data_IF_722995739946
#
_entry.id   IF_722995739946
#
_cell.length_a   1.000
_cell.length_b   1.000
_cell.length_c   1.000
_cell.angle_alpha   90.00
_cell.angle_beta   90.00
_cell.angle_gamma   90.00
#
_symmetry.space_group_name_H-M   'P 1'
#
loop_
_entity.id
_entity.type
_entity.pdbx_description
1 polymer ?
#
# COMPACT_ATOMS: atom_id res chain seq x y z
N UNK A 1 17.06 22.11 -25.57
CA UNK A 1 17.67 20.89 -24.46
C UNK A 1 18.37 19.98 -25.26
N UNK A 2 20.24 20.33 -24.56
CA UNK A 2 21.13 19.09 -26.02
C UNK A 2 21.11 17.99 -25.22
N UNK A 3 20.93 16.60 -26.38
CA UNK A 3 21.18 15.41 -25.56
C UNK A 3 22.47 15.10 -25.76
N UNK A 4 23.31 14.70 -25.15
CA UNK A 4 23.09 13.84 -23.63
C UNK A 4 22.89 15.41 -22.60
N UNK A 5 22.00 15.28 -21.62
CA UNK A 5 21.75 16.56 -20.85
C UNK A 5 22.87 16.62 -20.08
N UNK A 6 23.66 18.03 -19.63
CA UNK A 6 25.29 17.91 -19.22
C UNK A 6 25.00 18.66 -17.96
N UNK A 7 23.82 19.39 -17.62
CA UNK A 7 23.80 19.54 -16.43
C UNK A 7 21.99 19.72 -16.21
N UNK A 8 21.78 19.74 -15.11
CA UNK A 8 20.00 20.65 -14.46
C UNK A 8 19.71 19.22 -13.82
N UNK A 9 18.43 19.27 -13.69
CA UNK A 9 17.50 18.40 -12.69
C UNK A 9 17.50 16.88 -13.59
N UNK A 10 17.65 17.03 -14.69
CA UNK A 10 17.57 15.08 -15.93
C UNK A 10 18.89 15.06 -16.00
N UNK A 11 20.06 15.37 -15.96
CA UNK A 11 21.66 15.07 -15.89
C UNK A 11 21.36 13.41 -15.68
N UNK A 12 22.25 12.81 -16.45
CA UNK A 12 22.31 11.19 -16.39
C UNK A 12 21.13 10.55 -16.58
N UNK A 13 19.91 11.27 -16.64
CA UNK A 13 18.70 10.54 -16.84
C UNK A 13 17.80 10.43 -17.60
N UNK A 14 18.25 11.22 -18.88
CA UNK A 14 17.13 11.12 -19.80
C UNK A 14 17.99 10.33 -21.12
N UNK A 15 17.45 9.46 -21.63
CA UNK A 15 18.05 8.56 -22.52
C UNK A 15 17.02 8.18 -24.23
N UNK A 16 17.59 8.46 -24.96
CA UNK A 16 17.05 8.71 -26.41
C UNK A 16 16.07 7.30 -26.98
N UNK A 17 14.85 7.35 -27.33
CA UNK A 17 14.48 6.37 -27.85
C UNK A 17 13.54 6.29 -29.09
N UNK A 18 13.53 7.43 -29.30
CA UNK A 18 12.95 7.95 -30.68
C UNK A 18 13.67 7.19 -32.20
N UNK A 19 12.73 7.08 -33.43
CA UNK A 19 13.36 6.95 -35.00
C UNK A 19 12.54 7.95 -35.32
N UNK A 20 13.74 9.25 -35.58
CA UNK A 20 13.57 10.57 -36.56
C UNK A 20 12.81 10.12 -37.79
N UNK A 21 13.34 8.66 -38.07
CA UNK A 21 12.96 8.39 -40.13
C UNK A 21 11.22 7.76 -39.96
N UNK A 22 10.56 7.82 -39.16
CA UNK A 22 9.28 7.29 -38.77
C UNK A 22 8.39 8.67 -38.12
N UNK A 23 8.95 9.63 -38.07
CA UNK A 23 8.59 10.67 -36.84
C UNK A 23 8.46 10.58 -35.69
N UNK A 24 9.15 10.12 -34.81
CA UNK A 24 9.27 9.60 -33.82
C UNK A 24 10.37 10.35 -32.75
N UNK A 25 9.70 11.34 -32.33
CA UNK A 25 11.18 11.59 -30.79
C UNK A 25 10.54 11.49 -29.53
N UNK A 26 10.84 10.38 -29.56
CA UNK A 26 10.48 9.54 -28.32
C UNK A 26 11.78 9.82 -27.17
N UNK A 27 11.73 10.28 -25.77
CA UNK A 27 12.41 10.02 -24.96
C UNK A 27 12.34 9.34 -23.55
N UNK A 28 12.95 8.83 -22.97
CA UNK A 28 12.89 8.06 -21.84
C UNK A 28 13.61 8.56 -20.39
N UNK A 29 13.06 9.06 -19.95
CA UNK A 29 13.15 9.77 -18.25
C UNK A 29 13.23 8.54 -16.69
N UNK A 30 14.51 7.89 -16.99
CA UNK A 30 15.23 7.21 -15.74
C UNK A 30 14.79 7.79 -14.35
N UNK A 31 14.85 7.05 -13.40
CA UNK A 31 14.69 6.97 -12.05
C UNK A 31 13.97 8.49 -11.37
N UNK A 32 12.53 8.61 -12.33
CA UNK A 32 11.83 9.44 -11.89
C UNK A 32 11.22 9.39 -10.22
N UNK A 33 11.34 10.86 -9.85
CA UNK A 33 10.66 11.18 -8.66
C UNK A 33 9.71 12.17 -7.86
N UNK A 34 8.93 11.91 -6.59
CA UNK A 34 7.97 13.11 -6.61
C UNK A 34 8.31 14.77 -7.44
N UNK A 35 9.92 14.95 -7.60
CA UNK A 35 10.80 16.20 -7.99
C UNK A 35 10.31 16.35 -9.40
N UNK A 36 9.90 15.53 -10.34
CA UNK A 36 10.39 15.64 -11.30
C UNK A 36 8.12 15.67 -11.80
N UNK A 37 7.75 16.04 -10.79
CA UNK A 37 6.22 16.31 -11.21
C UNK A 37 6.21 17.14 -12.29
N UNK A 38 5.64 17.66 -13.26
CA UNK A 38 5.42 18.40 -14.01
C UNK A 38 4.72 18.19 -15.36
N UNK A 39 4.68 19.60 -15.86
CA UNK A 39 4.19 19.30 -17.51
C UNK A 39 5.64 19.52 -18.26
N UNK A 40 5.76 18.45 -19.44
CA UNK A 40 6.67 18.31 -20.57
C UNK A 40 5.95 18.83 -21.66
N UNK A 41 6.70 19.39 -22.68
CA UNK A 41 6.39 19.56 -23.69
C UNK A 41 7.42 19.36 -24.90
N UNK A 42 6.76 19.02 -26.02
CA UNK A 42 7.86 18.58 -27.18
C UNK A 42 7.40 19.77 -28.14
N UNK A 43 8.64 20.33 -28.62
CA UNK A 43 8.63 21.17 -29.97
C UNK A 43 10.03 20.15 -30.83
N UNK A 44 9.27 20.27 -32.60
CA UNK A 44 9.96 19.40 -33.28
C UNK A 44 9.98 20.39 -34.39
N UNK A 45 11.38 21.08 -34.86
CA UNK A 45 11.03 22.21 -36.08
C UNK A 45 11.69 21.07 -37.39
N UNK A 46 10.91 21.22 -38.14
CA UNK A 46 11.23 21.19 -39.34
C UNK A 46 11.37 22.21 -40.46
N UNK A 47 12.00 23.36 -40.44
CA UNK A 47 12.56 24.10 -41.30
C UNK A 47 11.97 23.35 -42.71
N UNK A 48 10.88 24.81 -43.20
CA UNK A 48 10.23 26.09 -43.37
C UNK A 48 9.34 25.71 -42.52
N UNK A 49 9.09 24.45 -41.97
CA UNK A 49 8.15 24.51 -41.34
C UNK A 49 7.81 24.56 -39.45
N UNK A 50 7.46 25.32 -38.81
CA UNK A 50 7.38 25.72 -37.58
C UNK A 50 6.36 25.32 -37.10
N UNK A 51 5.81 23.99 -36.62
CA UNK A 51 4.73 23.78 -35.85
C UNK A 51 4.20 24.52 -34.67
N UNK A 52 3.44 25.23 -34.94
CA UNK A 52 2.78 26.20 -33.91
C UNK A 52 2.47 25.51 -33.05
N UNK A 53 1.73 24.14 -32.44
CA UNK A 53 0.66 23.48 -31.77
C UNK A 53 2.57 23.16 -30.89
N UNK A 54 2.38 22.96 -29.94
CA UNK A 54 3.65 22.33 -28.60
C UNK A 54 2.39 21.17 -27.90
N UNK A 55 2.33 20.19 -28.09
CA UNK A 55 1.79 19.27 -27.47
C UNK A 55 2.73 19.18 -26.31
N UNK A 56 1.68 18.97 -24.93
CA UNK A 56 2.12 18.89 -23.33
C UNK A 56 1.37 17.83 -22.68
N UNK A 57 2.18 17.24 -21.77
CA UNK A 57 2.03 15.81 -21.42
C UNK A 57 2.13 16.03 -20.03
N UNK A 58 1.35 15.85 -18.83
CA UNK A 58 1.34 16.10 -17.48
C UNK A 58 1.82 14.54 -17.13
N UNK A 59 3.34 14.76 -16.47
CA UNK A 59 4.09 13.53 -15.30
C UNK A 59 3.18 13.79 -14.10
N UNK A 60 2.79 12.69 -13.31
CA UNK A 60 2.51 12.86 -12.17
C UNK A 60 3.12 11.44 -11.22
N UNK A 61 4.16 11.77 -10.24
CA UNK A 61 4.82 10.06 -9.85
C UNK A 61 4.20 10.72 -8.36
N UNK A 62 3.47 8.89 -7.99
CA UNK A 62 2.64 8.93 -6.96
C UNK A 62 3.78 8.23 -6.14
N UNK A 63 4.39 8.23 -4.57
CA UNK A 63 4.51 7.14 -4.03
C UNK A 63 3.32 5.84 -3.69
N UNK A 64 4.22 4.48 -3.96
CA UNK A 64 3.21 3.70 -3.31
C UNK A 64 3.10 3.39 -2.32
N UNK A 65 2.02 3.57 -1.84
CA UNK A 65 1.70 3.78 -0.02
C UNK A 65 1.32 2.44 0.92
N UNK A 66 1.70 1.05 -0.74
CA UNK A 66 1.54 0.00 -0.03
C UNK A 66 1.84 -0.44 1.55
N UNK A 67 2.83 -0.25 1.77
CA UNK A 67 3.49 -0.73 3.28
C UNK A 67 3.04 -0.14 4.44
N UNK A 68 2.66 1.10 3.87
CA UNK A 68 1.71 2.27 4.82
C UNK A 68 0.40 1.74 5.26
N UNK A 69 -0.33 1.49 4.32
CA UNK A 69 -1.72 0.41 4.03
C UNK A 69 -1.79 -0.61 4.66
N UNK A 70 -1.19 -1.53 4.25
CA UNK A 70 -0.99 -2.97 4.83
C UNK A 70 -0.88 -3.05 6.54
N UNK A 71 0.20 -2.27 7.06
CA UNK A 71 0.90 -1.95 8.65
C UNK A 71 -0.51 -1.59 9.22
N UNK A 72 -1.36 -0.56 8.74
CA UNK A 72 -2.14 -0.22 9.16
C UNK A 72 -3.56 -0.98 9.54
N UNK A 73 -3.43 -2.33 8.51
CA UNK A 73 -4.52 -3.42 8.38
C UNK A 73 -4.25 -4.06 9.15
N UNK A 74 -3.23 -4.61 9.68
CA UNK A 74 -2.77 -5.27 10.57
C UNK A 74 -2.46 -5.13 11.92
N UNK A 75 -2.42 -3.97 12.31
CA UNK A 75 -2.72 -3.19 13.68
C UNK A 75 -3.71 -3.55 14.30
N UNK A 76 -4.93 -2.83 13.09
CA UNK A 76 -6.28 -3.19 13.76
C UNK A 76 -6.95 -3.92 13.30
N UNK A 77 -6.54 -5.29 13.03
CA UNK A 77 -6.92 -6.48 12.95
C UNK A 77 -6.38 -6.78 14.66
N UNK A 78 -5.15 -7.03 14.84
CA UNK A 78 -4.51 -7.48 15.87
C UNK A 78 -5.48 -6.89 17.15
N UNK A 79 -5.50 -5.53 16.95
CA UNK A 79 -6.03 -4.84 18.38
C UNK A 79 -7.76 -5.42 18.49
N UNK A 80 -7.80 -5.86 17.52
CA UNK A 80 -9.85 -6.39 17.72
C UNK A 80 -9.90 -7.86 17.67
N UNK A 81 -8.94 -8.78 17.10
CA UNK A 81 -8.94 -10.05 17.51
C UNK A 81 -8.56 -10.42 18.77
N UNK A 82 -7.44 -10.13 19.16
CA UNK A 82 -6.43 -10.40 21.05
C UNK A 82 -7.83 -9.72 21.91
N UNK A 83 -8.09 -9.08 22.04
CA UNK A 83 -9.25 -8.91 23.28
C UNK A 83 -10.54 -10.02 22.66
N UNK A 84 -10.69 -10.10 21.71
CA UNK A 84 -11.69 -10.85 21.14
C UNK A 84 -11.78 -12.44 21.96
N UNK A 85 -10.50 -12.77 21.26
CA UNK A 85 -9.91 -14.49 22.16
C UNK A 85 -9.64 -14.17 23.37
N UNK A 86 -9.22 -12.99 24.15
CA UNK A 86 -9.22 -13.13 25.24
C UNK A 86 -10.66 -13.22 26.13
N UNK A 87 -11.43 -12.53 25.68
CA UNK A 87 -12.63 -12.83 26.57
C UNK A 87 -13.56 -13.87 25.91
N UNK A 88 -13.48 -14.35 24.55
CA UNK A 88 -13.76 -15.87 24.69
C UNK A 88 -13.01 -17.15 25.71
N UNK A 89 -11.24 -17.30 25.88
CA UNK A 89 -10.95 -18.04 26.92
C UNK A 89 -11.73 -17.69 28.01
N UNK A 90 -11.38 -16.46 28.49
CA UNK A 90 -12.17 -16.05 30.03
C UNK A 90 -13.46 -16.96 29.80
N UNK A 91 -14.65 -16.65 29.11
CA UNK A 91 -15.75 -17.29 29.53
C UNK A 91 -15.43 -19.12 29.54
N UNK A 92 -14.54 -19.32 28.46
CA UNK A 92 -15.19 -20.79 28.11
C UNK A 92 -14.11 -21.33 29.84
N UNK A 93 -13.14 -20.90 30.59
CA UNK A 93 -12.63 -21.21 31.89
C UNK A 93 -13.83 -20.94 32.95
N UNK A 94 -14.24 -19.88 32.80
CA UNK A 94 -15.44 -19.72 33.68
C UNK A 94 -16.61 -20.65 33.99
N UNK A 95 -16.83 -20.96 32.34
CA UNK A 95 -18.29 -22.77 31.83
C UNK A 95 -17.70 -23.28 32.57
N UNK A 96 -16.11 -24.00 32.47
CA UNK A 96 -15.66 -25.19 32.89
C UNK A 96 -15.84 -24.95 34.77
N UNK A 97 -15.18 -24.38 34.79
CA UNK A 97 -14.90 -23.81 36.43
C UNK A 97 -16.50 -24.03 37.01
N UNK A 98 -17.36 -23.01 36.38
CA UNK A 98 -18.86 -23.06 36.93
C UNK A 98 -19.57 -24.58 36.77
N UNK A 99 -18.81 -25.03 35.86
CA UNK A 99 -19.47 -26.82 35.71
C UNK A 99 -18.94 -27.67 36.38
N UNK A 100 -17.81 -27.32 36.73
CA UNK A 100 -17.39 -28.56 37.86
C UNK A 100 -17.79 -27.71 38.89
N UNK A 101 -18.04 -26.97 39.71
CA UNK A 101 -18.41 -26.62 40.93
C UNK A 101 -20.42 -27.18 41.07
N UNK A 102 -20.72 -26.78 39.95
CA UNK A 102 -22.32 -27.64 39.72
C UNK A 102 -22.66 -28.86 39.65
N UNK A 103 -21.20 -29.61 39.12
CA UNK A 103 -20.77 -31.31 39.51
C UNK A 103 -20.64 -31.81 40.86
N UNK A 104 -20.04 -30.38 41.39
CA UNK A 104 -19.51 -30.95 42.74
C UNK A 104 -20.41 -30.98 43.70
N UNK A 105 -21.61 -29.78 43.52
CA UNK A 105 -22.63 -29.41 44.38
C UNK A 105 -24.06 -30.90 43.96
N UNK A 106 -24.23 -30.73 42.87
CA UNK A 106 -24.95 -32.00 42.61
C UNK A 106 -24.29 -32.90 43.22
N UNK A 107 -23.29 -33.69 43.01
CA UNK A 107 -22.29 -35.09 44.09
C UNK A 107 -22.50 -35.00 45.95
N UNK A 108 -22.46 -33.63 46.01
CA UNK A 108 -22.66 -33.25 47.39
C UNK A 108 -24.02 -33.81 48.09
N UNK A 109 -24.95 -32.97 46.92
CA UNK A 109 -26.41 -33.06 47.31
C UNK A 109 -27.26 -34.60 47.66
N UNK A 110 -26.75 -36.01 46.94
CA UNK A 110 -26.98 -37.13 46.52
C UNK A 110 -26.40 -37.65 47.59
N UNK A 111 -25.41 -37.29 48.44
CA UNK A 111 -25.00 -38.53 49.83
C UNK A 111 -25.70 -38.01 51.31
N UNK A 112 -26.76 -37.77 51.33
CA UNK A 112 -27.23 -36.63 52.59
C UNK A 112 -28.48 -37.72 52.93
N UNK A 113 -29.38 -38.62 52.13
CA UNK A 113 -30.46 -39.14 52.57
C UNK A 113 -30.86 -40.44 52.52
N UNK A 114 -30.30 -41.10 53.39
CA UNK A 114 -30.30 -42.53 53.88
C UNK A 114 -29.58 -42.43 55.16
N UNK A 115 -31.17 -42.09 56.38
CA UNK A 115 -30.84 -43.10 57.77
C UNK A 115 -31.58 -42.36 58.68
N UNK A 116 -32.78 -42.90 59.14
CA UNK A 116 -33.65 -42.15 60.26
C UNK A 116 -34.99 -42.85 60.06
#
# INVERSE_FOLDING_TARGET
MVFPALSGPFKDRVVWNGELEKGNAAIILKNVTQSDNGTFSCAVHNPPDVSSEMPSTALTVTERELPFRLSVVMVLTILVIAPSLLVVTVLLLWMEKTFAVFTSSSKNTSIEAVEG
#
